data_IF_430100358349
#
_entry.id   IF_430100358349
#
_cell.length_a   1.000
_cell.length_b   1.000
_cell.length_c   1.000
_cell.angle_alpha   90.00
_cell.angle_beta   90.00
_cell.angle_gamma   90.00
#
_symmetry.space_group_name_H-M   'P 1'
#
loop_
_entity.id
_entity.type
_entity.pdbx_description
1 polymer ?
#
# COMPACT_ATOMS: atom_id res chain seq x y z
N UNK A 1 1.15 -35.58 17.02
CA UNK A 1 2.39 -34.69 17.04
C UNK A 1 3.38 -34.08 15.61
N UNK A 2 3.08 -34.59 14.98
CA UNK A 2 4.24 -34.62 13.76
C UNK A 2 3.54 -34.03 12.65
N UNK A 3 2.16 -34.37 11.90
CA UNK A 3 1.29 -34.32 11.59
C UNK A 3 0.67 -32.98 11.48
N UNK A 4 0.77 -32.04 13.11
CA UNK A 4 0.06 -30.98 13.51
C UNK A 4 1.25 -30.00 13.06
N UNK A 5 2.95 -30.44 12.91
CA UNK A 5 4.18 -29.81 12.44
C UNK A 5 4.19 -29.18 10.83
N UNK A 6 3.49 -30.08 10.40
CA UNK A 6 3.58 -30.11 8.55
C UNK A 6 2.68 -29.48 8.36
N UNK A 7 1.32 -29.08 9.05
CA UNK A 7 0.25 -27.66 8.67
C UNK A 7 0.64 -26.57 9.11
N UNK A 8 1.84 -26.23 10.12
CA UNK A 8 2.20 -24.98 10.42
C UNK A 8 3.23 -24.37 9.66
N UNK A 9 3.78 -24.63 8.44
CA UNK A 9 4.40 -24.20 7.62
C UNK A 9 4.06 -23.60 6.70
N UNK A 10 2.55 -23.31 6.66
CA UNK A 10 1.91 -22.25 5.84
C UNK A 10 1.43 -21.27 6.53
N UNK A 11 2.03 -19.78 5.72
CA UNK A 11 1.03 -18.83 6.18
C UNK A 11 -0.11 -18.96 5.82
N UNK A 12 -1.41 -18.51 7.03
CA UNK A 12 -2.44 -18.62 6.45
C UNK A 12 -2.94 -17.10 6.29
N UNK A 13 -2.80 -16.84 5.06
CA UNK A 13 -3.07 -15.53 4.64
C UNK A 13 -4.86 -15.06 5.00
N UNK A 14 -5.30 -15.77 4.03
CA UNK A 14 -7.02 -15.13 5.39
C UNK A 14 -6.71 -14.60 6.64
N UNK A 15 -6.49 -15.51 7.65
CA UNK A 15 -6.24 -14.72 8.63
C UNK A 15 -5.29 -13.82 8.70
N UNK A 16 -4.14 -13.70 8.09
CA UNK A 16 -3.38 -11.91 8.45
C UNK A 16 -4.08 -11.12 7.43
N UNK A 17 -4.86 -11.42 6.73
CA UNK A 17 -5.39 -10.74 6.00
C UNK A 17 -6.73 -9.49 6.84
N UNK A 18 -7.18 -10.32 7.57
CA UNK A 18 -8.48 -9.99 8.56
C UNK A 18 -7.55 -9.11 9.55
N UNK A 19 -6.62 -9.29 10.13
CA UNK A 19 -5.31 -8.69 10.77
C UNK A 19 -5.29 -7.07 10.41
N UNK A 20 -4.30 -7.30 9.16
CA UNK A 20 -4.58 -6.17 8.05
C UNK A 20 -5.59 -5.10 7.99
N UNK A 21 -6.76 -5.84 7.69
CA UNK A 21 -7.99 -4.76 7.68
C UNK A 21 -8.05 -4.31 8.97
N UNK A 22 -8.13 -4.64 9.98
CA UNK A 22 -8.15 -4.31 11.42
C UNK A 22 -6.86 -3.22 11.76
N UNK A 23 -5.48 -3.52 11.53
CA UNK A 23 -4.76 -2.44 11.74
C UNK A 23 -4.78 -1.04 10.60
N UNK A 24 -5.05 -1.41 9.54
CA UNK A 24 -5.44 -0.46 8.49
C UNK A 24 -6.28 1.00 9.48
N UNK A 25 -7.75 0.28 9.33
CA UNK A 25 -9.00 0.60 9.85
C UNK A 25 -8.65 1.34 11.55
N UNK A 26 -7.57 0.98 12.06
CA UNK A 26 -6.97 1.53 13.31
C UNK A 26 -6.39 3.00 13.11
N UNK A 27 -5.87 2.87 11.71
CA UNK A 27 -4.81 3.81 11.30
C UNK A 27 -5.69 5.10 11.41
N UNK A 28 -7.01 5.36 10.51
CA UNK A 28 -7.55 5.73 10.57
C UNK A 28 -7.84 7.24 11.36
N UNK A 29 -7.71 6.89 12.93
CA UNK A 29 -7.56 7.92 13.79
C UNK A 29 -6.58 9.14 13.49
N UNK A 30 -5.24 8.55 13.02
CA UNK A 30 -4.24 9.18 12.86
C UNK A 30 -4.61 10.70 11.72
N UNK A 31 -5.37 10.44 11.00
CA UNK A 31 -6.19 11.38 9.73
C UNK A 31 -7.14 11.98 10.41
N UNK A 32 -8.07 11.78 11.42
CA UNK A 32 -9.25 12.45 12.13
C UNK A 32 -8.46 14.03 12.15
N UNK A 33 -9.26 14.68 11.59
CA UNK A 33 -9.00 16.60 11.11
C UNK A 33 -7.58 16.71 10.53
N UNK A 34 -7.53 16.22 9.83
CA UNK A 34 -6.09 16.24 8.86
C UNK A 34 -6.05 17.53 8.26
N UNK A 35 -6.89 18.50 7.97
CA UNK A 35 -6.95 19.83 7.75
C UNK A 35 -6.20 20.91 8.62
N UNK A 36 -6.10 20.06 10.11
CA UNK A 36 -5.74 21.09 10.72
C UNK A 36 -4.42 20.75 11.76
N UNK A 37 -3.77 19.56 11.28
CA UNK A 37 -2.79 18.60 11.75
C UNK A 37 -1.88 19.50 11.65
N UNK A 38 -0.85 20.18 12.44
CA UNK A 38 0.92 19.88 12.47
C UNK A 38 1.77 19.22 11.57
N UNK A 39 2.13 18.99 10.64
CA UNK A 39 2.41 18.06 10.15
C UNK A 39 4.06 18.00 10.72
N UNK A 40 4.54 19.14 11.20
CA UNK A 40 6.16 19.15 11.55
C UNK A 40 6.75 18.58 10.41
N UNK A 41 6.81 19.15 9.24
CA UNK A 41 7.82 18.89 7.70
C UNK A 41 8.78 18.90 8.11
N UNK A 42 9.64 17.35 8.30
CA UNK A 42 11.25 17.87 7.97
C UNK A 42 12.12 17.06 6.67
N UNK A 43 12.94 16.93 6.31
CA UNK A 43 13.64 16.44 4.87
C UNK A 43 14.47 14.87 4.85
N UNK A 44 14.43 14.03 4.51
CA UNK A 44 15.69 12.98 4.18
C UNK A 44 17.02 13.10 3.76
N UNK A 45 17.29 12.49 3.40
CA UNK A 45 18.97 12.58 3.40
C UNK A 45 18.67 12.94 1.85
N UNK A 46 17.76 12.26 1.10
CA UNK A 46 17.87 12.28 -0.40
C UNK A 46 16.72 13.49 -0.68
N UNK A 47 16.51 14.28 0.04
CA UNK A 47 15.24 15.28 -0.31
C UNK A 47 13.82 14.85 -0.06
N UNK A 48 13.55 14.24 0.17
CA UNK A 48 12.46 13.36 0.27
C UNK A 48 11.55 13.88 1.73
N UNK A 49 10.73 14.43 1.47
CA UNK A 49 9.33 14.98 2.73
C UNK A 49 9.22 13.63 3.92
N UNK A 50 9.38 14.24 4.86
CA UNK A 50 8.86 13.35 6.08
C UNK A 50 8.20 13.94 7.25
N UNK A 51 6.82 13.71 7.29
CA UNK A 51 6.12 14.27 8.67
C UNK A 51 6.03 13.77 9.80
N UNK A 52 5.70 14.05 10.90
CA UNK A 52 4.94 13.68 12.06
C UNK A 52 4.58 11.92 11.91
N UNK A 53 3.77 12.14 11.23
CA UNK A 53 2.78 11.55 11.09
C UNK A 53 3.41 9.51 9.73
N UNK A 54 4.54 9.97 9.52
CA UNK A 54 5.11 8.54 8.63
C UNK A 54 5.61 8.24 9.84
N UNK A 55 5.96 8.72 11.16
CA UNK A 55 6.79 8.12 12.22
C UNK A 55 6.14 7.83 13.09
N UNK A 56 4.74 8.14 13.11
CA UNK A 56 3.78 7.26 14.43
C UNK A 56 3.07 6.78 13.81
N UNK A 57 2.68 6.49 12.32
CA UNK A 57 1.74 5.62 11.51
C UNK A 57 2.75 4.28 11.66
N UNK A 58 4.10 4.79 10.97
CA UNK A 58 5.55 3.44 11.22
C UNK A 58 5.53 2.62 12.33
N UNK A 59 5.39 3.19 13.46
CA UNK A 59 5.61 2.83 15.20
C UNK A 59 4.07 2.07 15.44
N UNK A 60 3.31 2.62 14.84
CA UNK A 60 1.86 1.91 15.06
C UNK A 60 1.98 0.59 14.17
N UNK A 61 2.20 0.56 13.09
CA UNK A 61 2.23 -0.66 12.22
C UNK A 61 2.64 -1.68 12.80
N UNK A 62 4.09 -1.51 12.96
CA UNK A 62 5.31 -1.82 13.16
C UNK A 62 4.56 -2.74 14.56
N UNK A 63 4.29 -2.28 15.50
CA UNK A 63 3.85 -2.63 16.71
C UNK A 63 2.84 -3.65 16.48
N UNK A 64 2.27 -3.33 15.55
CA UNK A 64 0.47 -4.01 15.61
C UNK A 64 1.23 -5.84 14.46
N UNK A 65 1.76 -5.38 14.08
CA UNK A 65 2.50 -6.71 12.91
C UNK A 65 3.04 -7.77 14.03
N UNK A 66 4.28 -7.05 15.04
CA UNK A 66 4.79 -7.69 16.20
C UNK A 66 3.53 -8.92 16.45
N UNK A 67 2.33 -8.31 16.74
CA UNK A 67 1.43 -9.13 17.61
C UNK A 67 1.30 -10.28 17.04
N UNK A 68 1.53 -10.19 15.41
CA UNK A 68 0.82 -11.17 14.66
C UNK A 68 1.93 -12.55 14.44
N UNK A 69 3.42 -12.01 13.47
CA UNK A 69 4.32 -13.06 14.58
C UNK A 69 5.31 -12.01 14.64
N UNK A 70 6.57 -12.43 15.77
CA UNK A 70 7.65 -11.65 17.03
C UNK A 70 8.44 -12.19 15.61
N UNK A 71 8.46 -13.39 14.99
CA UNK A 71 9.79 -13.74 13.93
C UNK A 71 9.49 -13.06 12.85
N UNK A 72 8.53 -12.48 12.15
CA UNK A 72 9.29 -12.20 10.91
C UNK A 72 9.68 -11.35 11.30
N UNK A 73 10.87 -10.61 9.84
CA UNK A 73 11.65 -9.30 9.82
C UNK A 73 10.28 -8.43 9.98
N UNK A 74 10.95 -6.56 10.14
CA UNK A 74 10.44 -5.73 9.66
C UNK A 74 11.07 -5.01 8.78
N UNK A 75 10.77 -4.47 7.77
CA UNK A 75 11.74 -3.67 7.05
C UNK A 75 10.69 -2.73 6.55
N UNK A 76 10.80 -1.36 6.81
CA UNK A 76 10.12 -0.09 6.86
C UNK A 76 11.16 1.18 6.30
N UNK A 77 10.38 2.07 5.37
CA UNK A 77 10.82 2.55 4.31
C UNK A 77 11.59 3.91 5.83
N UNK A 78 10.46 4.35 7.01
CA UNK A 78 10.66 5.19 8.08
C UNK A 78 11.94 4.95 9.03
N UNK A 79 12.59 3.63 9.23
CA UNK A 79 13.11 3.16 9.99
C UNK A 79 14.12 1.94 9.47
N UNK A 80 15.49 2.03 10.21
CA UNK A 80 16.76 0.86 9.67
C UNK A 80 16.19 -0.73 10.07
N UNK A 81 16.34 -1.30 8.90
CA UNK A 81 16.21 -2.62 8.51
C UNK A 81 16.27 -3.31 10.55
N UNK A 82 15.56 -3.95 10.81
CA UNK A 82 15.48 -5.62 12.00
C UNK A 82 15.92 -5.81 11.33
N UNK A 83 17.60 -6.73 11.06
CA UNK A 83 17.65 -8.22 10.68
C UNK A 83 17.16 -8.75 11.77
N UNK A 84 16.68 -9.96 11.04
CA UNK A 84 16.01 -11.06 11.76
C UNK A 84 15.87 -12.38 10.75
N UNK A 85 16.46 -13.40 11.26
CA UNK A 85 16.96 -14.43 10.68
C UNK A 85 15.77 -14.86 10.55
N UNK A 86 15.12 -14.48 9.85
CA UNK A 86 13.68 -14.92 9.16
C UNK A 86 13.74 -15.16 7.64
N UNK A 87 13.11 -16.16 6.85
CA UNK A 87 12.16 -16.22 5.83
C UNK A 87 11.00 -15.44 5.49
N UNK A 88 10.46 -14.81 6.27
CA UNK A 88 9.66 -14.04 6.23
C UNK A 88 9.86 -12.52 6.74
N UNK A 89 9.23 -11.68 5.84
CA UNK A 89 9.64 -10.26 6.16
C UNK A 89 8.07 -8.95 5.79
N UNK A 90 7.95 -8.65 6.71
CA UNK A 90 6.96 -7.37 6.24
C UNK A 90 7.70 -6.25 6.27
N UNK A 91 7.23 -6.03 4.74
CA UNK A 91 7.74 -4.48 4.06
C UNK A 91 7.04 -3.25 4.20
N UNK A 92 7.54 -2.71 4.40
CA UNK A 92 5.72 -1.47 4.89
C UNK A 92 6.41 0.10 4.58
N UNK A 93 5.94 0.75 3.63
CA UNK A 93 5.69 1.92 3.62
C UNK A 93 4.77 2.43 4.15
N UNK A 94 4.58 3.50 5.46
CA UNK A 94 3.54 4.19 6.35
C UNK A 94 2.85 5.39 5.21
N UNK A 95 3.34 5.95 5.01
CA UNK A 95 2.21 6.93 3.92
C UNK A 95 3.29 6.99 2.79
N UNK A 96 3.11 6.41 1.57
CA UNK A 96 3.32 6.69 0.12
C UNK A 96 2.69 7.92 -0.39
N UNK A 97 3.16 8.77 -0.84
CA UNK A 97 2.65 10.08 -1.22
C UNK A 97 2.49 11.11 -0.55
N UNK A 98 3.58 11.06 0.71
CA UNK A 98 4.05 12.18 1.53
C UNK A 98 3.88 13.36 1.15
N UNK A 99 4.09 13.67 -0.71
CA UNK A 99 4.33 15.43 -0.94
C UNK A 99 2.48 15.62 -0.90
N UNK A 100 2.08 14.74 -1.58
CA UNK A 100 0.51 14.60 -1.68
C UNK A 100 -0.13 14.84 0.11
N UNK A 101 -0.25 14.00 0.59
CA UNK A 101 -0.30 14.43 2.11
C UNK A 101 -0.11 16.05 2.49
N UNK A 102 1.18 16.35 2.00
CA UNK A 102 1.38 17.41 2.80
C UNK A 102 0.69 18.97 1.86
N UNK A 103 0.41 18.31 0.95
CA UNK A 103 -0.66 19.40 0.05
C UNK A 103 -1.88 18.93 0.04
N UNK A 104 -2.56 18.29 1.37
CA UNK A 104 -3.88 18.33 1.65
C UNK A 104 -4.37 17.63 0.06
N UNK A 105 -3.48 16.54 -0.22
CA UNK A 105 -4.49 15.82 -1.35
C UNK A 105 -5.03 14.41 -0.33
N UNK A 106 -6.09 13.74 -0.76
CA UNK A 106 -6.64 12.62 -0.58
C UNK A 106 -6.00 11.47 -1.53
N UNK A 107 -4.73 11.78 -2.08
CA UNK A 107 -3.73 10.35 -2.68
C UNK A 107 -2.77 10.05 -2.32
N UNK A 108 -2.99 9.92 -1.04
CA UNK A 108 -1.75 9.08 -0.59
C UNK A 108 -2.32 7.52 0.16
N UNK A 109 -1.16 6.46 0.52
CA UNK A 109 -1.83 5.32 0.88
C UNK A 109 -0.72 4.68 2.03
N UNK A 110 -1.17 4.07 3.04
CA UNK A 110 -0.66 3.26 3.62
C UNK A 110 -0.35 1.31 2.92
N UNK A 111 1.36 1.09 2.80
CA UNK A 111 1.44 -0.08 2.53
C UNK A 111 2.22 -1.33 3.42
N UNK A 112 1.72 -2.09 3.31
CA UNK A 112 2.26 -3.67 3.99
C UNK A 112 2.09 -4.86 3.14
N UNK A 113 3.04 -5.04 2.80
CA UNK A 113 3.32 -6.55 2.13
C UNK A 113 4.31 -7.66 2.62
N UNK A 114 3.71 -8.37 3.09
CA UNK A 114 4.43 -9.69 3.13
C UNK A 114 5.28 -10.51 2.68
N UNK A 115 6.26 -10.74 2.46
CA UNK A 115 7.22 -11.82 1.55
C UNK A 115 7.65 -12.78 2.53
N UNK A 116 8.13 -13.66 1.41
CA UNK A 116 8.51 -15.24 1.94
C UNK A 116 10.19 -15.12 1.03
N UNK A 117 10.77 -15.89 1.74
CA UNK A 117 12.49 -15.86 0.58
C UNK A 117 12.40 -14.65 -0.48
N UNK A 118 12.30 -13.11 -0.27
CA UNK A 118 12.67 -12.31 -1.15
C UNK A 118 10.72 -12.04 -2.30
N UNK A 119 9.65 -13.05 -2.06
CA UNK A 119 8.94 -13.02 -2.66
C UNK A 119 7.94 -12.65 -2.15
N UNK A 120 7.24 -11.56 -3.00
CA UNK A 120 5.32 -11.45 -2.40
C UNK A 120 4.66 -12.05 -2.39
N UNK A 121 4.14 -12.23 -1.37
CA UNK A 121 3.31 -13.59 -0.75
C UNK A 121 1.70 -12.92 -0.46
N UNK A 122 1.33 -11.45 0.24
CA UNK A 122 0.54 -11.06 -0.10
C UNK A 122 1.04 -9.80 0.47
N UNK A 123 0.07 -8.78 -0.39
CA UNK A 123 -0.07 -7.24 0.15
C UNK A 123 -1.00 -6.57 -0.26
N UNK A 124 -1.26 -5.52 0.78
CA UNK A 124 -2.21 -4.90 1.26
C UNK A 124 -2.57 -3.03 1.17
N UNK A 125 -3.27 -2.00 0.62
CA UNK A 125 -2.38 -1.27 0.39
C UNK A 125 -4.20 -0.47 0.91
N UNK A 126 -3.84 0.57 1.95
CA UNK A 126 -5.11 1.65 2.70
C UNK A 126 -5.11 2.45 1.96
N UNK A 127 -5.94 3.63 1.44
CA UNK A 127 -6.56 4.49 0.98
C UNK A 127 -7.37 5.36 2.44
N UNK A 128 -6.92 6.08 3.47
CA UNK A 128 -7.47 6.17 4.80
C UNK A 128 -8.25 7.29 4.07
N UNK A 129 -8.14 8.34 3.74
CA UNK A 129 -8.98 9.12 3.40
C UNK A 129 -10.75 8.79 2.60
N UNK A 130 -10.87 7.25 1.89
CA UNK A 130 -11.48 7.23 1.13
C UNK A 130 -12.12 5.55 1.86
N UNK A 131 -11.54 5.24 2.89
CA UNK A 131 -11.05 4.07 3.70
C UNK A 131 -11.57 3.09 2.80
N UNK A 132 -10.91 2.54 1.96
CA UNK A 132 -10.52 1.97 0.79
C UNK A 132 -9.62 1.30 1.12
N UNK A 133 -9.02 -0.55 1.40
CA UNK A 133 -8.55 -0.85 1.24
C UNK A 133 -8.50 -2.11 0.01
N UNK A 134 -7.31 -2.38 -0.90
CA UNK A 134 -7.05 -3.15 -1.99
C UNK A 134 -5.92 -4.33 -0.91
N UNK A 135 -6.44 -5.59 -1.15
CA UNK A 135 -5.33 -6.73 -0.47
C UNK A 135 -5.83 -7.98 -1.69
N UNK A 136 -4.15 -8.60 -2.13
CA UNK A 136 -4.57 -10.29 -2.52
C UNK A 136 -3.64 -10.27 -2.56
N UNK A 137 -3.17 -11.68 -2.53
CA UNK A 137 -2.10 -12.45 -2.16
C UNK A 137 -1.80 -14.21 -3.21
N UNK A 138 -0.64 -14.87 -3.02
CA UNK A 138 -0.53 -16.08 -3.82
C UNK A 138 -1.73 -17.30 -3.42
N UNK A 139 -2.26 -17.01 -2.26
CA UNK A 139 -3.61 -17.83 -1.48
C UNK A 139 -4.59 -16.88 -1.47
N UNK A 140 -4.62 -15.83 -1.84
CA UNK A 140 -5.74 -14.78 -1.48
C UNK A 140 -6.10 -14.09 -2.78
N UNK A 141 -7.30 -14.40 -3.31
CA UNK A 141 -7.54 -14.01 -4.45
C UNK A 141 -7.87 -12.20 -4.01
N UNK A 142 -7.82 -11.59 -5.84
CA UNK A 142 -7.44 -10.10 -5.54
C UNK A 142 -8.85 -9.40 -5.00
N UNK A 143 -9.20 -8.73 -4.03
CA UNK A 143 -9.98 -8.16 -3.76
C UNK A 143 -9.83 -6.39 -2.83
N UNK A 144 -11.20 -5.48 -3.00
CA UNK A 144 -11.23 -4.27 -2.74
C UNK A 144 -11.89 -4.32 -1.83
N UNK A 145 -12.11 -3.62 -0.28
CA UNK A 145 -13.24 -3.25 0.08
C UNK A 145 -13.39 -2.03 1.14
N UNK A 146 -14.55 -1.41 0.65
CA UNK A 146 -15.02 -0.18 0.64
C UNK A 146 -16.31 0.04 1.21
N UNK A 147 -16.95 0.83 2.26
CA UNK A 147 -17.58 0.86 3.14
C UNK A 147 -18.16 -0.46 3.95
N UNK A 148 -17.47 -1.48 4.28
CA UNK A 148 -17.43 -3.06 4.85
C UNK A 148 -17.81 -3.69 3.96
N UNK A 149 -18.01 -3.14 1.98
CA UNK A 149 -18.53 -4.20 0.96
C UNK A 149 -17.18 -4.68 0.49
N UNK A 150 -17.07 -5.89 0.26
CA UNK A 150 -16.18 -6.62 -0.41
C UNK A 150 -16.42 -6.79 -1.78
N UNK A 151 -15.32 -6.52 -3.11
CA UNK A 151 -15.58 -6.75 -4.16
C UNK A 151 -14.27 -7.09 -4.79
N UNK A 152 -14.79 -8.45 -5.87
CA UNK A 152 -13.71 -8.72 -6.40
C UNK A 152 -13.32 -8.26 -7.50
N UNK A 153 -11.82 -8.41 -7.68
CA UNK A 153 -10.91 -7.61 -8.55
C UNK A 153 -10.03 -9.00 -9.91
N UNK A 154 -9.92 -8.55 -10.97
CA UNK A 154 -10.44 -7.32 -11.35
C UNK A 154 -11.98 -6.90 -11.97
N UNK A 155 -12.40 -5.71 -11.53
CA UNK A 155 -13.42 -5.33 -12.43
C UNK A 155 -13.65 -5.36 -14.37
N UNK A 156 -13.79 -6.06 -14.46
CA UNK A 156 -13.83 -6.42 -15.88
C UNK A 156 -14.70 -5.83 -17.01
N UNK A 157 -15.30 -4.19 -17.05
CA UNK A 157 -16.22 -3.61 -17.16
C UNK A 157 -15.52 -2.47 -18.19
N UNK A 158 -14.39 -2.39 -18.47
CA UNK A 158 -13.56 -1.56 -18.81
C UNK A 158 -12.93 -1.96 -20.08
N UNK A 159 -14.02 -0.67 -20.90
CA UNK A 159 -13.39 -1.49 -22.39
C UNK A 159 -12.28 -0.43 -23.16
N UNK A 160 -12.31 0.92 -22.22
CA UNK A 160 -11.50 1.95 -22.72
C UNK A 160 -9.99 1.41 -22.02
N UNK A 161 -9.32 1.74 -22.32
CA UNK A 161 -7.53 1.78 -22.28
C UNK A 161 -7.06 3.02 -21.71
N UNK A 162 -7.06 3.16 -21.01
CA UNK A 162 -6.61 4.39 -19.95
C UNK A 162 -4.75 4.24 -19.34
N UNK A 163 -4.12 5.12 -19.74
CA UNK A 163 -2.93 5.45 -18.92
C UNK A 163 -2.60 5.91 -17.89
N UNK A 164 -2.38 5.24 -16.73
CA UNK A 164 -2.22 5.86 -15.23
C UNK A 164 -0.50 6.00 -15.34
N UNK A 165 -0.42 7.78 -14.81
CA UNK A 165 1.08 7.77 -14.88
C UNK A 165 1.01 8.88 -13.20
N UNK A 166 2.28 9.05 -12.68
CA UNK A 166 2.78 10.05 -11.60
C UNK A 166 2.36 10.99 -12.05
N UNK A 167 1.85 11.16 -10.49
CA UNK A 167 1.56 12.87 -10.55
C UNK A 167 2.87 13.94 -10.45
N UNK A 168 4.02 13.32 -9.61
CA UNK A 168 4.88 14.21 -9.53
C UNK A 168 6.23 13.77 -10.17
N UNK A 169 5.81 12.54 -10.94
CA UNK A 169 7.19 12.33 -11.78
C UNK A 169 6.99 12.10 -12.68
N UNK A 170 7.53 12.85 -13.89
CA UNK A 170 7.39 12.68 -15.42
C UNK A 170 8.77 12.59 -16.02
N UNK A 171 8.70 11.87 -17.11
CA UNK A 171 9.66 11.82 -17.70
C UNK A 171 9.43 12.14 -19.60
N UNK A 172 9.96 12.20 -20.38
CA UNK A 172 10.10 12.70 -21.58
C UNK A 172 9.35 11.26 -22.02
N UNK A 173 10.41 9.78 -22.05
CA UNK A 173 9.93 8.67 -22.48
C UNK A 173 8.49 8.34 -22.11
N UNK A 174 8.19 8.41 -20.86
CA UNK A 174 6.53 8.43 -20.23
C UNK A 174 5.53 9.64 -21.40
N UNK A 175 5.88 10.78 -21.56
CA UNK A 175 5.06 11.40 -22.29
C UNK A 175 5.19 10.63 -23.75
N UNK A 176 6.34 10.43 -24.16
CA UNK A 176 6.29 9.71 -25.63
C UNK A 176 5.46 8.41 -25.81
N UNK A 177 5.37 7.38 -24.88
CA UNK A 177 4.48 6.40 -24.48
C UNK A 177 3.19 6.49 -23.97
N UNK A 178 2.68 7.94 -23.61
CA UNK A 178 1.45 8.52 -23.46
C UNK A 178 0.84 8.83 -24.70
N UNK A 179 1.66 9.70 -25.80
CA UNK A 179 1.18 9.58 -26.37
C UNK A 179 1.09 8.94 -28.26
N UNK A 180 1.90 7.91 -28.25
CA UNK A 180 1.53 6.29 -28.45
C UNK A 180 0.61 5.52 -28.30
N UNK A 181 0.59 5.49 -26.97
CA UNK A 181 -1.39 4.77 -26.55
C UNK A 181 -2.60 5.61 -26.89
N UNK A 182 -2.21 6.76 -26.94
CA UNK A 182 -3.51 8.08 -27.67
C UNK A 182 -3.69 7.82 -28.98
N UNK A 183 -2.89 7.77 -29.66
CA UNK A 183 -2.66 7.97 -31.17
C UNK A 183 -3.36 5.84 -31.34
N UNK A 184 -3.11 5.26 -30.76
CA UNK A 184 -3.81 3.80 -30.90
C UNK A 184 -4.95 3.44 -30.79
N UNK A 185 -5.15 3.97 -29.34
CA UNK A 185 -6.70 3.83 -28.52
C UNK A 185 -7.59 5.03 -28.08
N UNK A 186 -8.20 4.76 -29.38
CA UNK A 186 -9.35 5.99 -29.28
C UNK A 186 -10.06 6.11 -28.09
N UNK A 187 -10.43 7.11 -27.60
CA UNK A 187 -11.27 7.34 -26.42
C UNK A 187 -10.40 7.20 -24.88
N UNK A 188 -9.26 6.83 -25.04
CA UNK A 188 -8.51 6.37 -24.14
C UNK A 188 -7.72 7.74 -23.21
N UNK A 189 -7.28 7.82 -22.12
CA UNK A 189 -6.93 9.40 -21.24
C UNK A 189 -5.92 9.45 -20.52
N UNK A 190 -4.60 10.07 -20.42
CA UNK A 190 -3.76 9.66 -19.25
C UNK A 190 -4.70 10.20 -18.11
N UNK A 191 -4.24 9.54 -17.16
CA UNK A 191 -5.00 10.15 -15.83
C UNK A 191 -3.51 10.36 -14.89
N UNK A 192 -3.55 11.37 -14.27
CA UNK A 192 -2.46 11.45 -13.44
C UNK A 192 -2.92 11.42 -11.47
N UNK A 193 -2.13 10.58 -10.90
CA UNK A 193 -2.35 9.29 -9.96
C UNK A 193 -1.46 9.93 -8.86
N UNK A 194 -1.59 10.23 -7.51
CA UNK A 194 -0.08 9.90 -6.50
C UNK A 194 -0.36 8.54 -6.06
N UNK A 195 0.85 8.64 -5.09
CA UNK A 195 0.85 7.08 -4.92
C UNK A 195 0.57 5.70 -5.39
N UNK A 196 0.79 4.57 -4.79
CA UNK A 196 0.54 3.14 -5.32
C UNK A 196 -0.97 3.21 -5.38
N UNK A 197 -1.92 4.01 -5.11
CA UNK A 197 -3.24 3.61 -5.39
C UNK A 197 -3.46 3.93 -7.45
N UNK A 198 -2.55 4.64 -8.05
CA UNK A 198 -2.66 4.22 -9.78
C UNK A 198 -2.37 2.89 -9.58
N UNK A 199 -1.84 1.87 -8.87
CA UNK A 199 -1.42 0.48 -9.29
C UNK A 199 -2.94 -0.37 -9.14
N UNK A 200 -3.87 0.12 -7.82
CA UNK A 200 -5.19 -0.38 -7.88
C UNK A 200 -5.76 0.05 -8.47
N UNK A 201 -5.73 1.30 -9.20
CA UNK A 201 -6.99 1.64 -9.99
C UNK A 201 -6.70 1.22 -11.28
N UNK A 202 -5.69 0.53 -11.35
CA UNK A 202 -5.79 -0.69 -12.35
C UNK A 202 -6.64 -2.03 -12.87
N UNK A 203 -7.10 -1.79 -11.47
CA UNK A 203 -7.70 -3.03 -11.22
C UNK A 203 -9.74 -3.04 -11.11
N UNK A 204 -9.76 -1.26 -11.03
CA UNK A 204 -11.02 -0.54 -11.28
C UNK A 204 -12.01 -1.03 -12.37
#
# INVERSE_FOLDING_TARGET
>A
IVFIKIMMNKVNQTYISEKLIKIFKSTKKFFVNFDSIDLKVSFKKDNSPLTILDTEVDQFIRKELKKISKDFALISEETSQEQANSEYAWIIDPIDGTKELINGSDEFTLNIALINKQKPILGAIYQPMKDSIFLGGTDLPPKKIIDEKMVSLPNKNNQICNVLISKSHSSEEEKDFCAKVMSKFKGSKVIRMGSSIKFCSCLL
#
